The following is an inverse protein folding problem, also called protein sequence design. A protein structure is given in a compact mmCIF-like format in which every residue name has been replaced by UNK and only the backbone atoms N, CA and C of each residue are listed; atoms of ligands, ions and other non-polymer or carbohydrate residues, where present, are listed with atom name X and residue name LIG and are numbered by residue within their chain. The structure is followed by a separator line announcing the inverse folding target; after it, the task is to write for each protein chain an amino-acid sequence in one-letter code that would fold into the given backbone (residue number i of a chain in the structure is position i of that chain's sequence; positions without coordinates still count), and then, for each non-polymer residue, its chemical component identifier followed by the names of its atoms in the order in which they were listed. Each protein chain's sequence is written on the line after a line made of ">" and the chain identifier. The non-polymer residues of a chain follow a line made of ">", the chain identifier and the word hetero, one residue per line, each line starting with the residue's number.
data_IF_025306091993
#
_entry.id   IF_025306091993
#
_cell.length_a   1.000
_cell.length_b   1.000
_cell.length_c   1.000
_cell.angle_alpha   90.00
_cell.angle_beta   90.00
_cell.angle_gamma   90.00
#
_symmetry.space_group_name_H-M   'P 1'
#
loop_
_entity.id
_entity.type
_entity.pdbx_description
1 polymer ?
#
# COMPACT_ATOMS: atom_id res chain seq x y z
N UNK A 1 33.67 -26.97 -11.91
CA UNK A 1 31.73 -26.61 -12.42
C UNK A 1 31.54 -27.19 -13.20
N UNK A 2 30.53 -27.66 -13.76
CA UNK A 2 30.11 -27.70 -15.26
C UNK A 2 29.38 -26.56 -15.57
N UNK A 3 29.29 -25.78 -17.09
CA UNK A 3 28.69 -24.68 -17.24
C UNK A 3 27.57 -25.25 -16.95
N UNK A 4 26.99 -26.60 -16.94
CA UNK A 4 25.35 -26.83 -16.87
C UNK A 4 24.97 -26.43 -15.05
N UNK A 5 26.20 -26.33 -14.26
CA UNK A 5 25.44 -26.52 -13.25
C UNK A 5 25.71 -24.98 -12.73
N UNK A 6 26.50 -24.15 -13.41
CA UNK A 6 26.46 -22.90 -13.45
C UNK A 6 25.03 -21.94 -13.79
N UNK A 7 24.70 -22.37 -14.65
CA UNK A 7 23.31 -22.28 -15.49
C UNK A 7 21.83 -22.24 -14.40
N UNK A 8 21.61 -23.66 -13.82
CA UNK A 8 21.21 -24.60 -13.04
C UNK A 8 20.84 -23.23 -11.69
N UNK A 9 22.09 -22.78 -10.95
CA UNK A 9 22.40 -22.30 -9.78
C UNK A 9 21.75 -20.39 -10.42
N UNK A 10 21.97 -20.34 -11.59
CA UNK A 10 21.46 -18.93 -12.27
C UNK A 10 20.21 -19.06 -12.14
N UNK A 11 19.56 -20.03 -13.05
CA UNK A 11 18.13 -20.10 -13.23
C UNK A 11 17.33 -19.82 -11.79
N UNK A 12 17.76 -21.09 -11.06
CA UNK A 12 17.27 -21.23 -9.25
C UNK A 12 17.35 -20.02 -8.77
N UNK A 13 18.17 -19.43 -8.29
CA UNK A 13 19.19 -17.79 -7.75
C UNK A 13 17.39 -16.96 -8.95
N UNK A 14 17.14 -16.90 -9.61
CA UNK A 14 15.99 -15.76 -10.61
C UNK A 14 14.53 -16.50 -10.02
N UNK A 15 14.66 -17.68 -9.90
CA UNK A 15 13.34 -18.40 -9.77
C UNK A 15 12.99 -17.71 -8.16
N UNK A 16 13.96 -17.61 -7.21
CA UNK A 16 13.62 -17.45 -6.05
C UNK A 16 13.75 -15.98 -5.29
N UNK A 17 14.21 -15.32 -6.76
CA UNK A 17 13.76 -13.94 -6.21
C UNK A 17 13.00 -13.44 -7.26
N UNK A 18 12.02 -13.87 -7.90
CA UNK A 18 11.32 -13.61 -8.79
C UNK A 18 9.90 -14.23 -7.60
N UNK A 19 9.34 -15.28 -6.72
CA UNK A 19 8.95 -15.75 -5.74
C UNK A 19 8.66 -14.36 -4.91
N UNK A 20 10.16 -14.23 -4.11
CA UNK A 20 10.34 -13.59 -3.30
C UNK A 20 9.80 -11.89 -3.92
N UNK A 21 9.86 -11.65 -4.72
CA UNK A 21 9.13 -10.29 -5.48
C UNK A 21 7.39 -10.72 -5.55
N UNK A 22 7.16 -11.57 -5.98
CA UNK A 22 5.73 -11.89 -5.77
C UNK A 22 4.88 -11.81 -4.41
N UNK A 23 5.62 -12.61 -3.54
CA UNK A 23 5.30 -12.48 -2.38
C UNK A 23 5.18 -10.79 -1.22
N UNK A 24 6.04 -10.14 -2.15
CA UNK A 24 6.30 -8.71 -1.38
C UNK A 24 5.34 -8.08 -2.00
N UNK A 25 5.19 -8.07 -3.10
CA UNK A 25 3.90 -7.14 -4.02
C UNK A 25 2.19 -8.01 -3.68
N UNK A 26 2.20 -9.10 -2.81
CA UNK A 26 0.99 -9.41 -2.33
C UNK A 26 0.93 -8.87 -1.20
N UNK A 27 1.76 -9.45 -0.46
CA UNK A 27 1.98 -8.24 1.14
C UNK A 27 1.33 -7.17 1.21
N UNK A 28 1.73 -6.05 -0.11
CA UNK A 28 1.62 -4.64 0.21
C UNK A 28 0.66 -4.16 -0.27
N UNK A 29 -0.28 -5.48 -1.72
CA UNK A 29 -1.77 -5.15 -1.68
C UNK A 29 -3.11 -4.93 -0.80
N UNK A 30 -2.12 -6.29 -0.20
CA UNK A 30 -3.30 -6.88 1.01
C UNK A 30 -2.83 -5.86 2.10
N UNK A 31 -2.34 -5.31 2.46
CA UNK A 31 -1.65 -4.07 3.36
C UNK A 31 -2.71 -3.03 3.22
N UNK A 32 -2.32 -2.67 1.62
CA UNK A 32 -2.94 -1.35 1.44
C UNK A 32 -4.55 -1.36 1.60
N UNK A 33 -5.03 -2.75 0.50
CA UNK A 33 -6.66 -2.79 0.68
C UNK A 33 -6.87 -3.13 2.70
N UNK A 34 -6.28 -3.21 3.68
CA UNK A 34 -6.54 -3.57 4.67
C UNK A 34 -6.60 -1.76 5.81
N UNK A 35 -5.91 -1.76 5.07
CA UNK A 35 -5.43 0.23 5.84
C UNK A 35 -6.40 1.02 5.01
N UNK A 36 -7.00 0.94 3.75
CA UNK A 36 -7.82 1.87 3.84
C UNK A 36 -9.11 1.73 4.12
N UNK A 37 -9.55 0.66 4.36
CA UNK A 37 -10.53 0.20 5.01
C UNK A 37 -10.72 1.08 6.74
N UNK A 38 -10.06 1.00 7.65
CA UNK A 38 -9.91 2.12 8.68
C UNK A 38 -9.55 3.67 8.40
N UNK A 39 -9.07 3.91 7.51
CA UNK A 39 -9.02 5.05 6.84
C UNK A 39 -10.03 5.67 6.65
N UNK A 40 -10.72 5.21 5.02
CA UNK A 40 -12.06 5.67 5.23
C UNK A 40 -13.19 5.80 6.43
N UNK A 41 -13.42 4.69 7.47
CA UNK A 41 -13.89 4.58 8.58
C UNK A 41 -13.63 6.23 9.69
N UNK A 42 -12.44 6.36 9.47
CA UNK A 42 -11.61 7.97 10.05
C UNK A 42 -12.40 8.75 8.94
N UNK A 43 -12.17 8.97 8.09
CA UNK A 43 -12.59 9.71 6.95
C UNK A 43 -14.10 10.21 7.64
N UNK A 44 -15.12 8.89 7.82
CA UNK A 44 -16.42 9.08 7.83
C UNK A 44 -17.04 9.22 8.96
N UNK A 45 -16.13 9.35 9.97
CA UNK A 45 -16.08 9.66 11.45
C UNK A 45 -16.11 10.86 11.91
N UNK A 46 -14.99 11.75 11.42
CA UNK A 46 -14.57 12.87 11.11
C UNK A 46 -15.64 13.31 10.45
N UNK A 47 -16.23 13.26 9.77
CA UNK A 47 -17.47 13.56 8.50
C UNK A 47 -18.29 14.21 9.34
N UNK A 48 -19.41 12.74 10.19
CA UNK A 48 -19.86 13.22 11.00
C UNK A 48 -19.50 14.02 12.49
N UNK A 49 -18.46 14.05 12.74
CA UNK A 49 -17.99 14.80 13.90
C UNK A 49 -18.41 16.87 13.74
N UNK A 50 -17.48 16.81 11.93
CA UNK A 50 -17.85 18.06 11.48
C UNK A 50 -19.45 18.68 11.21
N UNK A 51 -20.56 17.74 11.20
CA UNK A 51 -22.25 17.61 11.45
C UNK A 51 -22.42 18.15 12.73
N UNK A 52 -21.27 18.33 13.69
CA UNK A 52 -21.70 18.33 15.51
C UNK A 52 -21.43 19.99 15.83
N UNK A 53 -21.91 20.11 16.90
CA UNK A 53 -21.64 21.45 17.73
C UNK A 53 -20.25 20.86 18.22
N UNK A 54 -19.05 22.07 17.57
CA UNK A 54 -17.62 21.79 18.06
C UNK A 54 -17.29 22.90 18.54
N UNK A 55 -16.31 23.11 19.40
CA UNK A 55 -15.58 24.43 19.64
C UNK A 55 -13.91 24.34 18.95
N UNK A 56 -13.50 25.51 18.85
CA UNK A 56 -12.46 25.90 17.91
C UNK A 56 -11.65 25.17 17.53
N UNK A 57 -11.23 24.70 18.70
CA UNK A 57 -9.99 23.58 19.23
C UNK A 57 -10.59 22.31 18.87
N UNK A 58 -11.83 21.85 19.14
CA UNK A 58 -12.36 20.92 18.79
C UNK A 58 -12.30 20.46 17.15
N UNK A 59 -12.43 21.68 16.55
CA UNK A 59 -12.71 21.71 14.84
C UNK A 59 -11.70 21.70 14.60
N UNK A 60 -10.33 22.37 14.77
CA UNK A 60 -9.28 22.25 14.47
C UNK A 60 -8.67 20.77 14.86
N UNK A 61 -8.68 20.14 15.80
CA UNK A 61 -8.64 18.78 15.73
C UNK A 61 -8.73 17.99 14.59
N UNK A 62 -10.08 17.68 14.17
CA UNK A 62 -11.25 17.33 13.40
C UNK A 62 -10.60 17.38 11.89
N UNK A 63 -10.27 18.51 11.67
CA UNK A 63 -9.58 18.89 10.40
C UNK A 63 -8.64 18.47 10.17
N UNK A 64 -7.29 18.54 10.79
CA UNK A 64 -6.04 17.74 11.18
C UNK A 64 -6.03 16.17 11.07
N UNK A 65 -7.68 15.70 11.97
CA UNK A 65 -7.34 14.36 12.15
C UNK A 65 -8.09 13.88 10.96
N UNK A 66 -8.56 14.23 9.90
CA UNK A 66 -8.92 14.56 8.63
C UNK A 66 -8.00 14.60 7.63
N UNK A 67 -7.31 15.83 7.20
CA UNK A 67 -6.11 15.87 6.63
C UNK A 67 -5.46 14.55 6.64
N UNK A 68 -4.40 14.77 7.90
CA UNK A 68 -3.60 13.01 8.25
C UNK A 68 -4.53 11.95 7.20
N UNK A 69 -5.53 11.95 7.60
CA UNK A 69 -6.43 10.56 7.12
C UNK A 69 -6.37 10.75 5.40
N UNK A 70 -6.41 11.59 4.99
CA UNK A 70 -6.47 11.86 3.23
C UNK A 70 -4.79 11.30 2.92
N UNK A 71 -3.71 12.46 3.77
CA UNK A 71 -2.06 11.72 3.39
C UNK A 71 -1.64 10.53 3.88
N UNK A 72 -2.42 9.97 4.87
CA UNK A 72 -1.87 8.22 4.52
C UNK A 72 -2.70 7.56 3.65
N UNK A 73 -3.94 7.72 3.38
CA UNK A 73 -4.50 7.16 1.94
C UNK A 73 -3.57 7.42 0.58
N UNK A 74 -3.47 8.34 0.39
CA UNK A 74 -2.44 8.70 -0.82
C UNK A 74 -1.21 7.93 -0.61
N UNK A 75 -0.17 7.72 0.24
CA UNK A 75 1.08 7.50 0.60
C UNK A 75 0.71 5.66 0.27
N UNK A 76 -0.73 5.08 0.64
CA UNK A 76 -1.11 3.54 0.63
C UNK A 76 -1.58 3.88 -0.70
N UNK A 77 -2.17 4.35 -2.02
CA UNK A 77 -2.54 4.50 -2.62
C UNK A 77 -1.20 4.28 -3.89
N UNK A 78 -0.38 5.50 -3.53
CA UNK A 78 1.29 4.87 -4.37
C UNK A 78 2.15 3.95 -4.17
N UNK A 79 2.04 2.91 -2.92
CA UNK A 79 2.88 2.37 -2.74
C UNK A 79 2.05 0.57 -4.23
N UNK A 80 0.64 1.24 -4.04
CA UNK A 80 -0.34 0.08 -4.56
C UNK A 80 -0.14 0.64 -6.00
N UNK A 81 0.07 1.52 -6.88
CA UNK A 81 0.47 1.95 -7.88
C UNK A 81 1.44 1.64 -8.34
N UNK A 82 2.85 1.75 -7.70
CA UNK A 82 4.23 1.25 -7.75
C UNK A 82 4.26 -0.46 -8.05
N UNK A 83 3.32 -1.23 -6.94
CA UNK A 83 3.29 -2.70 -7.39
C UNK A 83 2.69 -3.23 -9.00
N UNK A 84 1.26 -2.31 -9.31
CA UNK A 84 0.70 -2.45 -10.21
C UNK A 84 1.80 -2.07 -11.55
N UNK A 85 2.49 -0.82 -11.73
CA UNK A 85 3.47 -1.19 -12.98
C UNK A 85 4.64 -2.23 -13.24
N UNK A 86 4.75 -2.65 -12.05
CA UNK A 86 5.85 -4.16 -12.04
C UNK A 86 5.22 -5.41 -12.45
N UNK A 87 3.62 -5.20 -13.01
CA UNK A 87 2.98 -6.39 -13.07
C UNK A 87 2.05 -6.33 -14.80
N UNK A 88 2.78 -4.95 -15.63
CA UNK A 88 2.41 -4.52 -16.46
C UNK A 88 3.70 -4.44 -17.34
N UNK A 89 4.83 -4.91 -16.84
CA UNK A 89 6.40 -4.95 -17.54
C UNK A 89 6.74 -6.90 -17.70
N UNK A 90 5.22 -7.60 -17.36
CA UNK A 90 6.28 -9.20 -17.78
C UNK A 90 5.02 -9.69 -18.51
N UNK A 91 4.46 -9.03 -19.16
CA UNK A 91 3.56 -10.04 -19.86
C UNK A 91 3.66 -9.63 -21.29
N UNK A 92 4.97 -9.13 -21.56
CA UNK A 92 5.84 -9.18 -22.89
C UNK A 92 6.85 -9.79 -23.94
#
# INVERSE_FOLDING_TARGET
>A
MSRQALKERLASGLMKSEMISLAQSRFIARAGYEIRNPMNGIIGMSALLLSTDLDEDQLECVEFITMCAYELLDIVNCFNELIHQDFLSTKE
#
